data_IF_526781942670
#
_entry.id   IF_526781942670
#
_cell.length_a   1.000
_cell.length_b   1.000
_cell.length_c   1.000
_cell.angle_alpha   90.00
_cell.angle_beta   90.00
_cell.angle_gamma   90.00
#
_symmetry.space_group_name_H-M   'P 1'
#
loop_
_entity.id
_entity.type
_entity.pdbx_description
1 polymer ?
#
# COMPACT_ATOMS: atom_id res chain seq x y z
N UNK A 1 30.36 28.31 9.93
CA UNK A 1 28.39 27.68 9.81
C UNK A 1 28.11 27.18 11.29
N UNK A 2 27.88 27.37 12.34
CA UNK A 2 27.74 26.93 13.39
C UNK A 2 26.30 26.38 13.35
N UNK A 3 25.81 25.11 13.17
CA UNK A 3 24.25 24.82 13.31
C UNK A 3 23.50 24.96 14.89
N UNK A 4 22.95 26.10 15.54
CA UNK A 4 22.32 26.09 16.57
C UNK A 4 21.63 24.53 16.96
N UNK A 5 21.84 23.93 18.01
CA UNK A 5 21.08 22.95 18.00
C UNK A 5 19.47 23.20 18.98
N UNK A 6 18.41 22.63 18.08
CA UNK A 6 16.78 23.32 18.23
C UNK A 6 16.45 22.61 19.12
N UNK A 7 16.24 23.42 20.41
CA UNK A 7 16.37 22.65 21.64
C UNK A 7 15.14 22.18 21.70
N UNK A 8 14.74 20.56 21.68
CA UNK A 8 13.36 20.62 21.73
C UNK A 8 12.70 20.47 23.35
N UNK A 9 11.79 21.61 23.18
CA UNK A 9 10.91 21.71 24.04
C UNK A 9 10.54 20.40 24.72
N UNK A 10 9.87 19.34 24.13
CA UNK A 10 9.10 18.21 24.91
C UNK A 10 10.15 17.52 25.47
N UNK A 11 11.19 17.49 25.02
CA UNK A 11 12.82 16.81 26.34
C UNK A 11 12.66 17.94 27.36
N UNK A 12 12.70 18.97 26.98
CA UNK A 12 12.69 20.23 28.36
C UNK A 12 11.89 19.71 29.59
N UNK A 13 10.40 19.54 28.84
CA UNK A 13 9.24 19.41 29.58
C UNK A 13 9.12 17.98 30.22
N UNK A 14 9.89 16.98 29.78
CA UNK A 14 9.86 15.78 30.54
C UNK A 14 10.64 16.19 31.42
N UNK A 15 11.88 16.47 31.04
CA UNK A 15 13.47 16.69 32.12
C UNK A 15 12.78 17.47 33.13
N UNK A 16 12.30 18.32 33.24
CA UNK A 16 11.89 19.19 34.45
C UNK A 16 10.92 18.71 35.18
N UNK A 17 9.71 17.62 34.57
CA UNK A 17 8.70 16.76 35.00
C UNK A 17 9.13 15.77 35.89
N UNK A 18 10.49 15.37 35.52
CA UNK A 18 11.31 14.32 36.10
C UNK A 18 11.76 14.69 37.44
N UNK A 19 12.71 15.95 37.35
CA UNK A 19 13.06 16.60 38.33
C UNK A 19 12.07 17.18 39.65
N UNK A 20 10.72 17.83 39.04
CA UNK A 20 10.30 18.25 40.10
C UNK A 20 9.61 17.23 40.98
N UNK A 21 8.85 15.25 40.08
CA UNK A 21 8.85 14.20 40.75
C UNK A 21 9.54 13.89 41.96
N UNK A 22 10.90 14.21 41.56
CA UNK A 22 12.15 13.55 42.08
C UNK A 22 12.36 14.32 43.61
N UNK A 23 12.05 15.70 43.18
CA UNK A 23 11.93 16.82 44.12
C UNK A 23 10.64 16.53 45.68
N UNK A 24 9.65 16.34 45.13
CA UNK A 24 8.55 15.90 45.53
C UNK A 24 8.63 14.64 46.45
N UNK A 25 9.45 13.55 45.51
CA UNK A 25 9.35 12.13 46.02
C UNK A 25 10.44 12.31 47.48
N UNK A 26 11.62 13.21 47.63
CA UNK A 26 12.53 13.27 48.45
C UNK A 26 12.26 14.24 49.20
N UNK A 27 11.61 15.29 49.27
CA UNK A 27 10.70 15.88 50.84
C UNK A 27 9.11 15.03 51.18
N UNK A 28 8.76 14.34 50.82
CA UNK A 28 7.81 13.08 51.01
C UNK A 28 8.40 12.36 52.14
N UNK A 29 9.37 11.51 51.35
CA UNK A 29 10.58 10.89 51.95
C UNK A 29 11.04 11.62 53.71
N UNK A 30 11.80 12.71 53.50
CA UNK A 30 11.68 13.39 54.34
C UNK A 30 11.00 14.18 55.78
N UNK A 31 9.95 13.82 54.84
CA UNK A 31 8.47 13.92 55.74
C UNK A 31 8.24 12.58 56.39
N UNK A 32 8.47 11.98 56.07
CA UNK A 32 7.88 10.30 56.27
C UNK A 32 9.27 10.15 57.46
N UNK A 33 10.15 10.41 57.60
CA UNK A 33 10.95 9.45 58.45
C UNK A 33 11.25 10.60 59.51
N UNK A 34 10.44 11.85 59.61
CA UNK A 34 10.23 12.40 60.74
C UNK A 34 11.12 13.43 61.27
N UNK A 35 12.08 14.14 60.58
CA UNK A 35 13.16 14.76 60.19
C UNK A 35 11.84 16.42 59.88
N UNK A 36 10.76 16.40 59.51
CA UNK A 36 10.42 17.71 59.21
C UNK A 36 8.93 17.23 59.82
N UNK A 37 8.71 18.22 61.04
CA UNK A 37 7.39 18.20 61.42
C UNK A 37 6.25 19.16 60.49
N UNK A 38 5.75 18.44 60.13
CA UNK A 38 4.45 19.08 59.28
C UNK A 38 3.26 19.64 60.15
N UNK A 39 3.11 20.57 60.41
CA UNK A 39 1.75 20.61 60.90
C UNK A 39 0.31 20.68 60.76
N UNK A 40 -0.39 21.24 60.90
CA UNK A 40 -1.73 21.09 60.24
C UNK A 40 -1.86 21.21 58.97
N UNK A 41 -0.81 21.66 58.18
CA UNK A 41 -0.71 21.70 56.65
C UNK A 41 -0.40 20.70 56.16
N UNK A 42 -0.10 19.71 56.62
CA UNK A 42 0.29 18.04 56.08
C UNK A 42 -0.91 17.74 55.26
N UNK A 43 -1.88 18.03 55.52
CA UNK A 43 -3.34 17.44 54.80
C UNK A 43 -3.55 18.27 53.62
N UNK A 44 -3.41 19.18 53.63
CA UNK A 44 -3.56 20.24 52.45
C UNK A 44 -2.20 20.16 51.13
N UNK A 45 -0.95 20.00 51.67
CA UNK A 45 0.41 19.47 50.99
C UNK A 45 -0.34 18.43 50.15
N UNK A 46 -0.57 17.15 50.39
CA UNK A 46 -0.58 15.45 50.18
C UNK A 46 -1.78 16.24 49.45
N UNK A 47 -2.75 16.60 49.31
CA UNK A 47 -4.26 17.07 48.54
C UNK A 47 -3.41 17.42 47.27
N UNK A 48 -2.73 18.74 47.40
CA UNK A 48 -2.13 19.23 46.14
C UNK A 48 -1.26 18.32 45.46
N UNK A 49 -0.26 17.50 46.15
CA UNK A 49 0.13 16.74 45.27
C UNK A 49 -0.45 15.29 44.57
N UNK A 50 -1.56 14.71 45.16
CA UNK A 50 -2.14 13.72 44.94
C UNK A 50 -2.65 14.27 43.69
N UNK A 51 -3.72 15.66 43.90
CA UNK A 51 -4.26 16.45 42.58
C UNK A 51 -3.28 16.20 40.98
N UNK A 52 -2.27 16.69 41.75
CA UNK A 52 -1.02 16.76 40.63
C UNK A 52 -1.03 15.40 39.64
N UNK A 53 -0.60 14.36 40.78
CA UNK A 53 -0.33 13.06 40.07
C UNK A 53 -1.52 12.46 39.64
N UNK A 54 -3.02 12.79 40.10
CA UNK A 54 -3.70 12.27 39.28
C UNK A 54 -4.12 12.76 38.06
N UNK A 55 -3.92 13.64 37.44
CA UNK A 55 -3.87 15.13 36.52
C UNK A 55 -2.80 14.31 35.58
N UNK A 56 -2.06 13.61 36.16
CA UNK A 56 -0.60 13.43 35.16
C UNK A 56 -0.95 11.77 34.52
N UNK A 57 -1.48 11.04 35.56
CA UNK A 57 -1.89 9.57 35.34
C UNK A 57 -2.62 9.85 34.06
N UNK A 58 -4.16 10.68 34.74
CA UNK A 58 -5.03 10.81 33.24
C UNK A 58 -4.77 11.12 32.39
N UNK A 59 -3.32 12.27 31.77
CA UNK A 59 -3.00 11.96 30.55
C UNK A 59 -1.91 11.08 29.99
N UNK A 60 -0.97 10.42 31.43
CA UNK A 60 0.03 9.25 30.53
C UNK A 60 -0.80 8.12 30.20
N UNK A 61 -1.88 7.49 30.84
CA UNK A 61 -2.59 6.12 30.95
C UNK A 61 -2.52 6.40 29.12
N UNK A 62 -3.75 7.13 29.16
CA UNK A 62 -4.58 7.43 27.28
C UNK A 62 -3.41 7.59 26.15
N UNK A 63 -2.10 8.30 26.52
CA UNK A 63 -1.56 8.50 25.68
C UNK A 63 -0.46 7.25 25.25
N UNK A 64 0.11 6.59 26.41
CA UNK A 64 0.50 5.29 26.33
C UNK A 64 -0.09 4.01 25.76
N UNK A 65 -1.44 4.30 25.69
CA UNK A 65 -2.17 3.19 25.28
C UNK A 65 -2.57 3.70 23.70
N UNK A 66 -2.84 4.81 23.17
CA UNK A 66 -3.05 5.55 21.80
C UNK A 66 -1.39 4.83 21.39
N UNK A 67 -0.58 4.82 21.97
CA UNK A 67 0.72 4.16 21.06
C UNK A 67 1.12 2.56 21.20
N UNK A 68 0.46 2.22 22.22
CA UNK A 68 0.31 0.78 22.32
C UNK A 68 -0.64 0.22 21.03
N UNK A 69 -1.83 1.03 20.88
CA UNK A 69 -2.79 0.77 19.94
C UNK A 69 -2.63 1.21 18.01
N UNK A 70 -1.56 2.22 18.43
CA UNK A 70 -0.94 3.08 16.95
C UNK A 70 -0.21 1.54 16.41
N UNK A 71 0.71 1.17 17.44
CA UNK A 71 1.74 -0.04 16.98
C UNK A 71 0.85 -1.30 16.96
N UNK A 72 -0.63 -1.89 17.53
CA UNK A 72 -0.55 -2.93 17.28
C UNK A 72 -1.86 -2.46 15.93
N UNK A 73 -2.18 -1.58 15.45
CA UNK A 73 -3.29 -1.40 14.28
C UNK A 73 -1.68 -1.70 13.08
N UNK A 74 -0.66 -1.10 13.60
CA UNK A 74 0.21 -1.56 12.42
C UNK A 74 0.73 -2.41 11.98
N UNK A 75 0.97 -3.17 13.01
CA UNK A 75 0.96 -4.63 12.71
C UNK A 75 0.57 -5.83 12.26
N UNK A 76 -0.87 -5.29 12.21
CA UNK A 76 -2.07 -5.97 11.93
C UNK A 76 -2.63 -5.50 10.47
N UNK A 77 -2.11 -4.14 10.00
CA UNK A 77 -2.42 -3.63 8.79
C UNK A 77 -1.21 -4.24 7.83
N UNK A 78 0.42 -4.76 8.42
CA UNK A 78 0.94 -5.17 7.59
C UNK A 78 1.10 -6.46 7.55
N UNK A 79 0.22 -7.49 8.64
CA UNK A 79 0.36 -9.08 8.43
C UNK A 79 -1.50 -8.98 7.17
N UNK A 80 -2.08 -8.05 7.52
CA UNK A 80 -3.51 -7.94 5.89
C UNK A 80 -2.94 -8.02 4.98
N UNK A 81 -2.03 -6.91 4.90
CA UNK A 81 -1.39 -6.60 2.91
C UNK A 81 -0.53 -7.76 3.16
N UNK A 82 0.45 -7.82 3.71
CA UNK A 82 0.83 -9.45 3.58
C UNK A 82 0.02 -10.87 2.97
N UNK A 83 -0.67 -11.24 3.86
CA UNK A 83 -1.52 -11.74 3.45
C UNK A 83 -2.38 -11.99 2.46
N UNK A 84 -3.24 -10.74 2.45
CA UNK A 84 -3.59 -10.14 0.45
C UNK A 84 -2.37 -10.19 -0.61
N UNK A 85 -0.87 -9.76 -0.29
CA UNK A 85 0.04 -9.86 -1.33
C UNK A 85 0.62 -11.49 -1.89
N UNK A 86 0.35 -12.64 -1.10
CA UNK A 86 0.38 -13.70 -1.03
C UNK A 86 -0.81 -14.35 -1.80
N UNK A 87 -2.35 -13.67 -1.95
CA UNK A 87 -2.99 -14.39 -2.65
C UNK A 87 -2.72 -13.66 -3.83
N UNK A 88 -2.55 -12.42 -4.10
CA UNK A 88 -2.56 -11.68 -5.35
C UNK A 88 -1.37 -12.02 -5.99
N UNK A 89 -0.43 -12.59 -5.80
CA UNK A 89 0.90 -12.38 -6.44
C UNK A 89 1.03 -13.60 -7.59
N UNK A 90 -0.01 -15.04 -7.27
CA UNK A 90 -0.17 -15.96 -8.54
C UNK A 90 -0.65 -15.30 -9.70
N UNK A 91 -1.94 -14.77 -9.47
CA UNK A 91 -2.68 -13.84 -10.43
C UNK A 91 -2.05 -12.26 -11.07
N UNK A 92 -1.45 -11.59 -10.55
CA UNK A 92 -0.64 -10.82 -11.09
C UNK A 92 0.57 -11.34 -11.49
N UNK A 93 1.58 -12.32 -11.49
CA UNK A 93 2.05 -12.94 -12.45
C UNK A 93 1.60 -13.77 -13.83
N UNK A 94 0.14 -14.15 -13.17
CA UNK A 94 -0.31 -14.31 -14.56
C UNK A 94 -1.34 -13.88 -15.85
N UNK A 95 -1.13 -12.35 -14.85
CA UNK A 95 -2.05 -11.13 -15.64
C UNK A 95 -0.56 -10.88 -16.44
N UNK A 96 0.62 -10.48 -16.15
CA UNK A 96 1.79 -10.23 -16.47
C UNK A 96 2.30 -10.94 -17.45
N UNK A 97 2.54 -12.03 -17.25
CA UNK A 97 2.51 -13.23 -18.71
C UNK A 97 2.06 -13.20 -19.73
N UNK A 98 0.64 -12.76 -19.12
CA UNK A 98 -0.55 -12.68 -20.59
C UNK A 98 -0.04 -11.51 -21.22
N UNK A 99 0.26 -10.58 -20.59
CA UNK A 99 0.15 -9.17 -21.34
C UNK A 99 1.62 -8.98 -22.02
N UNK A 100 2.74 -10.08 -21.48
CA UNK A 100 3.85 -10.05 -22.13
C UNK A 100 3.63 -11.16 -22.91
N UNK A 101 3.07 -11.75 -23.18
CA UNK A 101 2.34 -12.80 -24.40
C UNK A 101 2.16 -11.66 -25.73
N UNK A 102 1.39 -10.97 -25.90
CA UNK A 102 1.04 -10.11 -27.04
C UNK A 102 2.26 -9.44 -27.68
N UNK A 103 3.69 -8.60 -26.89
CA UNK A 103 4.21 -8.27 -27.07
C UNK A 103 5.32 -9.65 -28.10
N UNK A 104 5.45 -10.80 -27.16
CA UNK A 104 5.98 -12.21 -28.04
C UNK A 104 5.70 -12.35 -29.78
N UNK A 105 4.26 -12.37 -29.26
CA UNK A 105 3.25 -13.19 -30.33
C UNK A 105 2.56 -12.23 -30.76
N UNK A 106 1.75 -11.03 -30.94
CA UNK A 106 0.77 -10.14 -31.71
C UNK A 106 1.75 -8.79 -31.61
N UNK A 107 3.20 -8.57 -31.70
CA UNK A 107 3.71 -7.27 -31.85
C UNK A 107 3.29 -6.74 -33.16
N UNK A 108 2.74 -5.54 -32.95
CA UNK A 108 1.83 -5.07 -34.28
C UNK A 108 3.31 -4.38 -35.15
N UNK A 109 4.12 -4.94 -35.37
CA UNK A 109 5.24 -4.66 -36.56
C UNK A 109 5.26 -6.20 -37.39
N UNK A 110 4.97 -7.39 -36.64
CA UNK A 110 5.55 -8.23 -37.32
C UNK A 110 3.99 -9.13 -37.38
N UNK A 111 3.08 -9.20 -36.90
CA UNK A 111 2.17 -10.62 -36.53
C UNK A 111 0.70 -10.20 -36.52
N UNK A 112 0.60 -8.79 -36.29
CA UNK A 112 -0.91 -8.65 -36.40
C UNK A 112 -1.22 -8.57 -37.88
N UNK A 113 -2.66 -8.37 -37.73
CA UNK A 113 -3.90 -7.88 -39.25
C UNK A 113 -3.63 -6.51 -39.07
N UNK A 114 -3.64 -6.16 -39.90
CA UNK A 114 -3.92 -4.26 -39.85
C UNK A 114 -4.68 -4.29 -40.46
N UNK A 115 -5.68 -3.69 -39.92
CA UNK A 115 -7.41 -2.99 -40.35
C UNK A 115 -7.16 -1.53 -41.53
N UNK A 116 -5.91 -0.66 -40.84
CA UNK A 116 -5.33 0.41 -41.24
C UNK A 116 -4.45 1.21 -40.77
N UNK A 117 -4.04 2.53 -41.06
CA UNK A 117 -2.69 2.82 -41.17
C UNK A 117 -2.66 3.05 -39.73
N UNK A 118 -3.13 2.73 -38.66
CA UNK A 118 -2.99 2.96 -36.95
C UNK A 118 -4.42 1.77 -36.61
N UNK A 119 -4.68 1.15 -36.72
CA UNK A 119 -5.88 0.29 -36.31
C UNK A 119 -5.29 -1.11 -36.85
N UNK A 120 -5.42 -2.27 -35.58
CA UNK A 120 -5.25 -3.74 -35.65
C UNK A 120 -6.67 -4.63 -35.47
N UNK A 121 -6.33 -5.43 -35.60
CA UNK A 121 -7.54 -6.63 -35.76
C UNK A 121 -7.21 -6.79 -34.44
N UNK A 122 -8.17 -7.22 -33.23
CA UNK A 122 -8.06 -7.68 -31.82
C UNK A 122 -7.39 -9.52 -32.19
N UNK A 123 -6.30 -9.90 -31.78
CA UNK A 123 -5.64 -11.29 -31.26
C UNK A 123 -6.31 -11.93 -30.30
N UNK A 124 -6.25 -13.25 -30.23
CA UNK A 124 -6.94 -14.31 -28.96
C UNK A 124 -5.80 -13.62 -28.09
N UNK A 125 -4.58 -13.57 -28.06
CA UNK A 125 -3.83 -13.17 -26.99
C UNK A 125 -3.83 -11.97 -26.58
N UNK A 126 -4.17 -10.60 -27.28
CA UNK A 126 -4.60 -9.51 -26.94
C UNK A 126 -6.02 -9.57 -25.84
N UNK A 127 -7.23 -10.53 -26.54
CA UNK A 127 -8.45 -10.19 -25.63
C UNK A 127 -7.82 -11.50 -24.31
N UNK A 128 -6.83 -12.45 -24.44
CA UNK A 128 -6.40 -12.84 -23.07
C UNK A 128 -6.00 -11.47 -21.79
N UNK A 129 -5.06 -11.00 -22.31
CA UNK A 129 -4.80 -10.28 -22.23
C UNK A 129 -5.17 -8.97 -21.29
N UNK A 130 -6.24 -8.79 -22.17
CA UNK A 130 -7.54 -7.66 -21.74
C UNK A 130 -8.19 -8.26 -20.42
N UNK A 131 -8.20 -9.40 -19.84
CA UNK A 131 -9.45 -10.04 -18.91
C UNK A 131 -8.09 -10.31 -17.91
N UNK A 132 -9.20 -9.43 -16.88
CA UNK A 132 -8.75 -9.57 -15.47
C UNK A 132 -9.09 -10.91 -15.05
N UNK A 133 -7.78 -11.58 -14.02
CA UNK A 133 -8.07 -12.41 -13.49
C UNK A 133 -9.02 -12.63 -12.16
N UNK A 134 -9.85 -13.23 -12.16
CA UNK A 134 -10.79 -13.15 -11.29
C UNK A 134 -10.73 -13.17 -9.58
N UNK A 135 -9.32 -13.82 -9.13
CA UNK A 135 -8.36 -13.57 -7.92
C UNK A 135 -8.25 -12.23 -7.38
N UNK A 136 -8.08 -11.32 -8.86
CA UNK A 136 -7.85 -9.82 -8.60
C UNK A 136 -9.29 -9.37 -8.89
N UNK A 137 -10.27 -9.20 -9.54
CA UNK A 137 -11.46 -8.94 -9.20
C UNK A 137 -11.93 -9.29 -7.95
N UNK A 138 -12.18 -10.38 -7.45
CA UNK A 138 -12.46 -10.49 -6.39
C UNK A 138 -12.16 -9.87 -5.31
N UNK A 139 -10.73 -9.41 -5.09
CA UNK A 139 -10.24 -8.41 -4.19
C UNK A 139 -9.97 -7.24 -4.42
N UNK A 140 -9.98 -6.54 -5.49
CA UNK A 140 -10.12 -5.05 -5.69
C UNK A 140 -10.21 -4.08 -4.95
N UNK A 141 -11.72 -4.69 -4.29
CA UNK A 141 -11.88 -3.46 -2.87
C UNK A 141 -11.27 -3.43 -1.89
N UNK A 142 -10.07 -4.74 -1.58
CA UNK A 142 -9.27 -4.64 -0.76
C UNK A 142 -7.89 -4.21 -0.71
N UNK A 143 -7.64 -3.58 -2.37
CA UNK A 143 -6.27 -2.99 -2.49
C UNK A 143 -5.99 -2.17 -1.87
N UNK A 144 -5.95 -1.72 -0.88
CA UNK A 144 -6.03 -0.31 -0.11
C UNK A 144 -5.37 -1.49 0.88
N UNK A 145 -5.71 -2.29 1.36
CA UNK A 145 -4.96 -2.69 2.37
C UNK A 145 -3.48 -2.81 2.37
N UNK A 146 -3.09 -3.06 0.83
CA UNK A 146 -1.36 -3.03 0.22
C UNK A 146 -0.86 -1.50 0.48
N UNK A 147 -1.45 -0.25 0.61
CA UNK A 147 -1.07 1.03 0.53
C UNK A 147 -0.23 0.72 -0.40
N UNK A 148 0.56 1.88 -0.66
CA UNK A 148 1.46 2.04 -1.95
C UNK A 148 2.05 0.72 -3.19
N UNK A 149 2.23 -0.60 -2.27
CA UNK A 149 2.11 -1.90 -2.89
C UNK A 149 1.32 -2.24 -4.09
N UNK A 150 0.15 -1.33 -3.69
CA UNK A 150 -1.28 -1.71 -4.42
C UNK A 150 -1.21 -0.91 -5.92
N UNK A 151 -0.46 0.17 -5.86
CA UNK A 151 -0.60 1.27 -6.45
C UNK A 151 -0.36 1.26 -8.03
N UNK A 152 1.13 -0.05 -8.47
CA UNK A 152 1.38 -0.30 -9.61
C UNK A 152 0.45 -1.00 -10.56
N UNK A 153 -0.53 -2.27 -9.55
CA UNK A 153 -1.72 -2.98 -9.78
C UNK A 153 -3.21 -2.28 -10.00
N UNK A 154 -3.37 -1.46 -9.10
CA UNK A 154 -4.36 -0.44 -9.56
C UNK A 154 -4.48 0.50 -11.19
N UNK A 155 -3.16 0.92 -11.08
CA UNK A 155 -2.65 1.45 -12.27
C UNK A 155 -2.82 0.67 -13.73
N UNK A 156 -2.53 -0.39 -13.21
CA UNK A 156 -2.52 -1.57 -14.84
C UNK A 156 -3.60 -2.21 -14.81
N UNK A 157 -4.71 -2.36 -13.70
CA UNK A 157 -6.14 -2.10 -13.88
C UNK A 157 -7.12 -1.46 -14.28
N UNK A 158 -6.12 0.00 -14.27
CA UNK A 158 -6.96 1.19 -14.91
C UNK A 158 -6.93 1.14 -16.28
N UNK A 159 -5.56 0.83 -16.52
CA UNK A 159 -4.70 1.20 -18.17
C UNK A 159 -5.11 -0.61 -18.99
N UNK A 160 -5.79 -1.20 -18.23
CA UNK A 160 -6.43 -2.54 -18.77
C UNK A 160 -7.88 -2.16 -19.60
N UNK A 161 -8.08 -1.48 -18.38
CA UNK A 161 -10.25 -1.10 -18.65
C UNK A 161 -9.91 0.30 -19.68
N UNK A 162 -9.10 1.11 -19.34
CA UNK A 162 -8.95 2.25 -20.97
C UNK A 162 -8.53 1.24 -22.27
N UNK A 163 -7.57 0.45 -21.84
CA UNK A 163 -7.53 -0.10 -23.28
C UNK A 163 -8.61 -1.15 -23.89
N UNK A 164 -9.08 -1.26 -23.27
CA UNK A 164 -10.82 -1.93 -23.73
C UNK A 164 -11.49 -0.80 -23.95
N UNK A 165 -11.85 0.04 -23.78
CA UNK A 165 -12.57 1.33 -23.65
C UNK A 165 -12.15 1.60 -25.44
N UNK A 166 -10.64 1.11 -25.97
CA UNK A 166 -10.44 1.57 -27.24
C UNK A 166 -10.92 0.95 -28.25
N UNK A 167 -11.46 -0.39 -28.16
CA UNK A 167 -11.70 -1.41 -28.94
C UNK A 167 -13.63 -1.11 -29.53
N UNK A 168 -13.16 -1.12 -31.29
CA UNK A 168 -14.05 -1.19 -31.41
C UNK A 168 -15.15 -2.04 -32.46
N UNK A 169 -16.06 -2.17 -32.72
CA UNK A 169 -16.44 -3.32 -33.17
C UNK A 169 -16.98 -2.75 -34.63
N UNK A 170 -16.27 -3.56 -35.52
CA UNK A 170 -16.24 -3.48 -36.95
C UNK A 170 -17.50 -4.61 -37.22
N UNK A 171 -18.23 -4.84 -38.20
CA UNK A 171 -18.52 -5.99 -38.65
C UNK A 171 -18.32 -6.11 -40.19
N UNK A 172 -17.14 -7.04 -40.34
CA UNK A 172 -16.89 -7.43 -41.60
C UNK A 172 -17.59 -7.95 -42.37
N UNK A 173 -17.91 -7.63 -43.45
CA UNK A 173 -18.57 -8.12 -44.56
C UNK A 173 -17.53 -9.41 -45.24
N UNK A 174 -17.35 -10.20 -44.92
CA UNK A 174 -16.44 -11.33 -46.25
C UNK A 174 -16.66 -10.97 -47.37
N UNK A 175 -15.68 -11.02 -47.99
CA UNK A 175 -15.04 -10.58 -49.26
C UNK A 175 -15.23 -11.75 -49.77
N UNK A 176 -16.38 -12.58 -50.03
CA UNK A 176 -16.69 -14.02 -51.25
C UNK A 176 -17.24 -12.53 -52.24
N UNK A 177 -16.77 -13.35 -53.44
CA UNK A 177 -16.68 -13.70 -54.99
C UNK A 177 -18.57 -14.22 -54.72
N UNK A 178 -19.64 -15.07 -54.04
CA UNK A 178 -20.22 -15.63 -54.28
C UNK A 178 -21.69 -14.54 -54.03
N UNK A 179 -22.26 -14.20 -54.90
CA UNK A 179 -23.56 -13.98 -55.20
C UNK A 179 -24.55 -14.36 -54.88
N UNK A 180 -24.34 -15.13 -53.74
CA UNK A 180 -25.75 -16.27 -53.18
C UNK A 180 -25.07 -16.52 -51.49
N UNK A 181 -25.75 -16.28 -50.75
CA UNK A 181 -25.69 -17.06 -49.62
C UNK A 181 -25.92 -16.05 -47.71
N UNK A 182 -26.54 -16.22 -47.22
CA UNK A 182 -26.54 -15.85 -45.75
C UNK A 182 -25.37 -15.94 -44.89
N UNK A 183 -24.19 -15.22 -45.64
CA UNK A 183 -22.81 -15.18 -44.82
C UNK A 183 -22.95 -14.42 -43.65
N UNK A 184 -22.61 -15.13 -42.19
CA UNK A 184 -23.12 -14.59 -41.30
C UNK A 184 -21.84 -13.49 -40.96
N UNK A 185 -22.37 -12.02 -40.90
CA UNK A 185 -21.06 -11.21 -40.47
C UNK A 185 -20.49 -11.10 -39.26
N UNK A 186 -18.55 -11.47 -39.43
CA UNK A 186 -17.77 -11.77 -38.60
C UNK A 186 -17.90 -10.49 -37.46
N UNK A 187 -18.06 -10.67 -36.30
CA UNK A 187 -17.65 -9.35 -35.23
C UNK A 187 -16.26 -9.51 -34.94
N UNK A 188 -15.49 -8.23 -35.47
CA UNK A 188 -14.31 -8.62 -35.40
C UNK A 188 -14.10 -7.19 -34.58
N UNK A 189 -13.26 -6.72 -33.88
CA UNK A 189 -12.32 -6.06 -32.42
C UNK A 189 -11.23 -5.20 -33.46
N UNK A 190 -11.45 -4.14 -33.26
CA UNK A 190 -10.31 -3.36 -34.03
C UNK A 190 -9.90 -2.38 -32.57
N UNK A 191 -8.59 -2.21 -33.10
CA UNK A 191 -8.13 -0.51 -31.52
C UNK A 191 -6.84 -0.11 -32.41
N UNK A 192 -6.78 1.02 -31.70
CA UNK A 192 -6.08 2.35 -32.10
C UNK A 192 -4.33 1.29 -31.38
N UNK A 193 -3.46 1.37 -32.57
CA UNK A 193 -2.33 0.52 -32.11
C UNK A 193 -1.36 1.06 -31.47
N UNK A 194 -1.37 2.07 -31.85
CA UNK A 194 -0.29 3.46 -30.79
C UNK A 194 -1.09 3.58 -29.23
N UNK A 195 -1.93 3.68 -29.34
CA UNK A 195 -2.59 4.22 -27.52
C UNK A 195 -2.60 2.88 -26.85
N UNK A 196 -2.85 1.97 -27.55
CA UNK A 196 -3.38 0.32 -27.16
C UNK A 196 -2.07 0.08 -26.08
N UNK A 197 -1.07 -0.33 -27.37
CA UNK A 197 0.27 -0.78 -26.69
C UNK A 197 0.64 0.42 -25.68
N UNK A 198 0.59 1.71 -25.48
CA UNK A 198 0.98 2.31 -24.70
C UNK A 198 0.74 2.23 -23.40
N UNK A 199 -0.51 1.71 -23.31
CA UNK A 199 -1.29 1.61 -22.31
C UNK A 199 -1.25 -0.08 -21.48
N UNK A 200 -1.07 -0.92 -22.59
CA UNK A 200 -0.74 -2.23 -21.81
C UNK A 200 1.03 -2.10 -21.72
N UNK A 201 1.91 -1.95 -22.33
CA UNK A 201 2.87 -1.29 -21.60
C UNK A 201 2.82 -0.91 -20.59
N UNK A 202 2.31 0.38 -20.25
CA UNK A 202 2.07 0.74 -18.48
C UNK A 202 1.66 0.09 -17.97
N UNK A 203 0.93 -0.63 -18.15
CA UNK A 203 0.15 -1.48 -17.58
C UNK A 203 0.87 -3.02 -16.96
N UNK A 204 1.56 -3.37 -17.61
CA UNK A 204 2.75 -4.07 -17.45
C UNK A 204 3.84 -3.68 -16.51
N UNK A 205 4.37 -2.62 -16.71
CA UNK A 205 5.54 -2.17 -15.64
C UNK A 205 4.91 -1.66 -14.72
N UNK A 206 3.23 -1.18 -13.81
CA UNK A 206 2.58 -1.01 -13.24
C UNK A 206 2.68 -2.69 -12.64
N UNK A 207 2.37 -3.42 -13.06
CA UNK A 207 2.44 -4.81 -12.04
C UNK A 207 3.70 -5.43 -12.07
N UNK A 208 4.42 -5.24 -12.76
CA UNK A 208 6.00 -5.27 -12.45
C UNK A 208 6.21 -4.90 -10.70
N UNK A 209 6.56 -3.60 -10.59
CA UNK A 209 6.26 -2.35 -10.01
C UNK A 209 6.17 -3.21 -8.59
N UNK A 210 4.32 -3.35 -8.89
CA UNK A 210 3.87 -3.69 -7.49
C UNK A 210 3.83 -5.34 -7.19
N UNK A 211 4.46 -6.05 -7.52
CA UNK A 211 5.11 -7.32 -7.58
C UNK A 211 6.59 -7.20 -6.79
N UNK A 212 6.79 -6.18 -7.34
CA UNK A 212 8.37 -6.08 -6.50
C UNK A 212 8.13 -5.58 -5.11
N UNK A 213 6.95 -4.78 -4.95
CA UNK A 213 6.77 -4.30 -3.85
C UNK A 213 6.45 -5.04 -3.02
N UNK A 214 5.22 -5.67 -2.96
CA UNK A 214 5.07 -7.26 -2.78
C UNK A 214 5.74 -8.27 -2.42
N UNK A 215 6.50 -8.40 -2.99
CA UNK A 215 7.44 -9.23 -2.63
C UNK A 215 8.62 -8.75 -1.44
N UNK A 216 8.23 -7.60 -2.08
CA UNK A 216 9.41 -6.69 -0.45
C UNK A 216 8.81 -6.97 0.68
N UNK A 217 7.67 -7.03 1.16
CA UNK A 217 7.04 -7.10 2.35
C UNK A 217 6.88 -8.40 3.09
N UNK A 218 7.97 -9.41 2.25
CA UNK A 218 8.25 -10.99 2.30
C UNK A 218 9.66 -11.08 2.66
N UNK A 219 10.75 -10.33 1.95
CA UNK A 219 11.48 -10.07 2.69
C UNK A 219 12.08 -9.98 4.32
N UNK A 220 12.35 -10.56 4.71
CA UNK A 220 12.68 -10.41 6.09
C UNK A 220 13.69 -9.08 6.37
N UNK A 221 13.42 -8.78 7.50
CA UNK A 221 14.55 -7.75 7.86
C UNK A 221 15.89 -8.48 8.41
N UNK A 222 17.02 -8.31 7.35
CA UNK A 222 17.94 -9.40 7.75
C UNK A 222 18.29 -9.09 9.61
N UNK A 223 18.31 -10.18 10.13
CA UNK A 223 18.23 -10.17 11.93
C UNK A 223 19.78 -9.54 11.84
N UNK A 224 20.24 -8.60 12.56
CA UNK A 224 21.16 -8.20 13.59
C UNK A 224 21.55 -9.83 14.28
N UNK A 225 21.96 -10.64 13.73
CA UNK A 225 22.55 -11.50 14.89
C UNK A 225 23.69 -11.01 15.42
N UNK A 226 23.43 -9.77 16.08
CA UNK A 226 25.06 -9.39 17.04
C UNK A 226 24.74 -9.97 18.60
N UNK A 227 25.38 -11.12 18.67
CA UNK A 227 25.21 -11.56 20.23
C UNK A 227 25.58 -10.78 21.33
N UNK A 228 25.03 -11.02 22.34
CA UNK A 228 25.16 -10.19 23.65
C UNK A 228 26.48 -10.09 23.99
N UNK A 229 27.65 -9.33 23.64
CA UNK A 229 28.93 -8.47 24.49
C UNK A 229 28.70 -9.08 25.51
N UNK A 230 29.28 -10.22 26.64
CA UNK A 230 30.03 -10.57 27.46
C UNK A 230 30.76 -9.43 27.90
#
# INVERSE_FOLDING_TARGET
MGTNPKISWARALVISGWMSAGAALAFGVLGFIGQIRFGKDAAAWVQAVGSIAAILIAVAVPAAQHRLATNARSQEAADRARSLGLQLLPHMMSLAEKNGDIWAYEHPDHHVEIAGPDQCFLGERTEQALTVPKGIADVVGQLHELGSAAEGLQHALYNIERARELLTVVMVVPNSDSFYGDEPFERTLIFEKTAFYDLMDEALKGLTRSQNKIEALFRHPSSPLAPPKQ
#
